data_IF_721425619209
#
_entry.id   IF_721425619209
#
_cell.length_a   1.000
_cell.length_b   1.000
_cell.length_c   1.000
_cell.angle_alpha   90.00
_cell.angle_beta   90.00
_cell.angle_gamma   90.00
#
_symmetry.space_group_name_H-M   'P 1'
#
loop_
_entity.id
_entity.type
_entity.pdbx_description
1 polymer ?
#
# COMPACT_ATOMS: atom_id res chain seq x y z
N UNK A 1 0.66 24.18 -13.85
CA UNK A 1 1.19 23.49 -12.27
C UNK A 1 1.33 24.58 -10.91
N UNK A 2 1.23 25.91 -11.14
CA UNK A 2 1.34 27.04 -10.23
C UNK A 2 0.57 27.01 -9.35
N UNK A 3 -1.18 26.66 -9.55
CA UNK A 3 -1.64 26.98 -8.43
C UNK A 3 -2.16 26.10 -7.53
N UNK A 4 -1.80 24.63 -7.66
CA UNK A 4 -2.07 23.48 -6.83
C UNK A 4 -1.07 23.56 -5.62
N UNK A 5 0.63 24.46 -5.72
CA UNK A 5 1.57 24.57 -5.35
C UNK A 5 1.14 26.03 -3.83
N UNK A 6 0.25 26.33 -4.50
CA UNK A 6 0.18 27.46 -3.67
C UNK A 6 -1.44 27.66 -2.60
N UNK A 7 -1.84 26.24 -2.71
CA UNK A 7 -3.14 26.02 -1.64
C UNK A 7 -4.77 26.67 -2.53
N UNK A 8 -4.60 27.31 -3.40
CA UNK A 8 -5.34 27.74 -4.20
C UNK A 8 -6.48 26.88 -4.47
N UNK A 9 -6.41 25.70 -4.23
CA UNK A 9 -7.50 24.39 -5.05
C UNK A 9 -7.77 24.02 -3.69
N UNK A 10 -8.30 24.06 -3.06
CA UNK A 10 -8.81 23.01 -1.75
C UNK A 10 -9.34 21.62 -1.77
N UNK A 11 -9.57 21.24 -3.37
CA UNK A 11 -10.00 20.12 -3.66
C UNK A 11 -9.66 19.98 -4.76
N UNK A 12 -8.79 19.46 -5.23
CA UNK A 12 -7.86 19.04 -6.50
C UNK A 12 -9.04 17.72 -6.92
N UNK A 13 -9.28 17.53 -8.27
CA UNK A 13 -10.54 16.65 -8.93
C UNK A 13 -9.10 14.89 -8.62
N UNK A 14 -10.51 14.28 -8.15
CA UNK A 14 -9.57 12.56 -8.20
C UNK A 14 -8.74 12.92 -9.10
N UNK A 15 -8.93 12.95 -10.58
CA UNK A 15 -8.22 12.73 -11.97
C UNK A 15 -6.72 13.47 -11.75
N UNK A 16 -7.08 14.66 -11.65
CA UNK A 16 -5.66 15.33 -11.32
C UNK A 16 -4.85 14.44 -9.94
N UNK A 17 -5.38 14.19 -9.04
CA UNK A 17 -4.56 13.60 -7.54
C UNK A 17 -4.01 12.12 -8.35
N UNK A 18 -4.73 11.41 -9.03
CA UNK A 18 -4.16 10.28 -9.66
C UNK A 18 -2.66 10.71 -10.74
N UNK A 19 -3.58 11.59 -11.07
CA UNK A 19 -2.02 11.80 -12.15
C UNK A 19 -0.95 12.23 -11.51
N UNK A 20 -0.76 13.06 -10.19
CA UNK A 20 0.36 13.30 -9.59
C UNK A 20 0.98 12.48 -9.11
N UNK A 21 0.31 11.37 -8.27
CA UNK A 21 0.27 9.89 -7.77
C UNK A 21 1.17 9.09 -8.85
N UNK A 22 0.48 8.69 -9.91
CA UNK A 22 1.23 8.20 -11.08
C UNK A 22 2.56 8.98 -11.76
N UNK A 23 2.36 10.38 -11.35
CA UNK A 23 3.99 11.19 -11.92
C UNK A 23 4.75 10.90 -10.86
N UNK A 24 4.52 10.52 -9.69
CA UNK A 24 5.72 10.57 -8.39
C UNK A 24 5.52 8.97 -7.98
N UNK A 25 5.03 8.16 -8.38
CA UNK A 25 5.17 6.99 -8.30
C UNK A 25 5.00 6.28 -6.68
N UNK A 26 3.94 7.41 -6.45
CA UNK A 26 3.15 6.88 -5.11
C UNK A 26 1.86 6.65 -5.19
N UNK A 27 1.33 5.86 -3.89
CA UNK A 27 -0.27 6.07 -4.24
C UNK A 27 -0.85 6.93 -3.64
N UNK A 28 -2.35 6.95 -4.73
CA UNK A 28 -2.81 8.13 -4.48
C UNK A 28 -3.57 8.44 -3.06
N UNK A 29 -3.75 7.18 -1.63
CA UNK A 29 -3.48 7.68 -0.89
C UNK A 29 -2.67 8.09 0.15
N UNK A 30 -1.45 8.17 -0.87
CA UNK A 30 -0.20 9.43 0.24
C UNK A 30 -0.94 11.15 0.21
N UNK A 31 -1.69 11.50 -0.94
CA UNK A 31 -2.73 12.83 -0.79
C UNK A 31 -3.33 12.88 0.23
N UNK A 32 -4.36 11.84 0.39
CA UNK A 32 -5.10 12.11 1.96
C UNK A 32 -4.35 12.55 3.40
N UNK A 33 -5.24 12.99 4.09
CA UNK A 33 -5.29 13.29 5.38
C UNK A 33 -4.48 12.27 6.05
N UNK A 34 -5.86 11.64 6.00
CA UNK A 34 -5.45 10.05 6.89
C UNK A 34 -4.08 9.45 6.55
N UNK A 35 -3.69 9.45 5.88
CA UNK A 35 -2.55 8.82 5.50
C UNK A 35 -1.04 9.67 6.05
N UNK A 36 -1.06 10.74 5.82
CA UNK A 36 -0.18 11.57 6.92
C UNK A 36 -0.61 11.76 8.51
N UNK A 37 -1.48 11.28 9.05
CA UNK A 37 -1.95 11.22 10.03
C UNK A 37 -1.41 9.88 11.31
N UNK A 38 -1.82 9.04 10.02
CA UNK A 38 -1.00 7.69 10.84
C UNK A 38 0.46 7.62 10.70
N UNK A 39 0.91 8.01 9.62
CA UNK A 39 2.55 8.36 9.28
C UNK A 39 2.79 9.43 9.96
N UNK A 40 2.26 10.28 11.00
CA UNK A 40 2.50 11.27 11.54
C UNK A 40 4.09 11.61 12.18
N UNK A 41 4.56 10.62 12.73
CA UNK A 41 5.74 9.98 13.28
C UNK A 41 6.90 10.09 12.36
N UNK A 42 6.40 9.82 10.88
CA UNK A 42 7.42 9.60 10.13
C UNK A 42 7.73 10.50 9.31
N UNK A 43 9.23 11.11 8.86
CA UNK A 43 9.79 12.04 8.03
C UNK A 43 8.69 12.28 6.57
N UNK A 44 8.96 13.36 6.11
CA UNK A 44 8.51 13.29 4.78
C UNK A 44 8.90 12.16 3.50
N UNK A 45 10.52 11.87 4.11
CA UNK A 45 11.14 11.23 2.85
C UNK A 45 10.86 9.93 3.20
N UNK A 46 10.41 9.55 4.64
CA UNK A 46 10.01 8.04 4.62
C UNK A 46 8.64 7.89 4.40
N UNK A 47 7.51 8.87 4.37
CA UNK A 47 5.99 8.87 4.01
C UNK A 47 5.66 8.55 2.22
N UNK A 48 7.34 9.33 1.83
CA UNK A 48 6.92 8.73 -0.03
C UNK A 48 7.54 7.47 0.03
N UNK A 49 8.32 7.06 0.79
CA UNK A 49 8.81 5.45 0.53
C UNK A 49 8.17 4.68 1.02
N UNK A 50 6.96 4.63 2.21
CA UNK A 50 6.18 3.96 2.36
C UNK A 50 5.05 3.90 1.43
N UNK A 51 4.38 5.21 0.39
CA UNK A 51 3.71 5.31 -0.47
C UNK A 51 4.16 4.82 -1.19
N UNK A 52 5.34 4.06 -1.44
CA UNK A 52 6.34 3.78 -2.83
C UNK A 52 4.98 2.71 -3.54
N UNK A 53 4.52 3.27 -4.92
CA UNK A 53 3.54 2.00 -5.49
C UNK A 53 4.69 0.82 -6.26
N UNK A 54 4.30 -0.08 -5.23
CA UNK A 54 5.02 -1.73 -5.98
C UNK A 54 3.84 -1.56 -7.19
N UNK A 55 4.30 -1.08 -8.52
CA UNK A 55 3.59 -1.43 -9.80
C UNK A 55 3.34 -3.01 -9.50
N UNK A 56 3.91 -3.97 -9.22
CA UNK A 56 3.75 -5.42 -9.38
C UNK A 56 2.49 -5.36 -8.38
N UNK A 57 2.27 -5.19 -7.51
CA UNK A 57 1.49 -5.28 -6.28
C UNK A 57 -0.35 -4.99 -7.07
N UNK A 58 0.12 -3.68 -7.76
CA UNK A 58 -1.10 -3.14 -8.46
C UNK A 58 -1.32 -3.82 -9.89
N UNK A 59 -0.29 -4.05 -10.28
CA UNK A 59 -0.78 -5.35 -11.43
C UNK A 59 -1.40 -6.19 -11.44
N UNK A 60 -0.84 -7.23 -9.65
CA UNK A 60 -1.60 -8.05 -9.40
C UNK A 60 -2.98 -8.02 -8.76
N UNK A 61 -2.79 -7.09 -8.11
CA UNK A 61 -4.76 -6.56 -8.19
C UNK A 61 -5.49 -6.31 -9.33
N UNK A 62 -5.06 -5.74 -10.56
CA UNK A 62 -6.17 -5.32 -11.58
C UNK A 62 -5.70 -6.68 -12.60
N UNK A 63 -5.30 -7.68 -12.40
CA UNK A 63 -5.06 -9.20 -13.37
C UNK A 63 -6.28 -9.80 -12.09
N UNK A 64 -6.06 -9.68 -10.99
CA UNK A 64 -7.58 -10.18 -9.92
C UNK A 64 -8.39 -10.18 -10.47
N UNK A 65 -8.76 -8.63 -10.69
CA UNK A 65 -10.10 -7.71 -10.92
C UNK A 65 -10.65 -8.45 -12.21
N UNK A 66 -9.41 -8.91 -13.14
CA UNK A 66 -10.45 -9.34 -14.46
C UNK A 66 -10.64 -10.49 -14.75
N UNK A 67 -10.14 -11.63 -13.21
CA UNK A 67 -10.59 -12.76 -13.21
C UNK A 67 -12.06 -12.95 -13.25
N UNK A 68 -12.35 -14.00 -14.24
CA UNK A 68 -14.16 -14.74 -14.07
C UNK A 68 -14.41 -14.39 -12.34
N UNK A 69 -15.55 -14.94 -11.53
CA UNK A 69 -15.76 -14.60 -10.41
C UNK A 69 -15.17 -15.82 -9.85
N UNK A 70 -15.61 -17.03 -10.16
CA UNK A 70 -15.09 -18.28 -9.71
C UNK A 70 -13.61 -18.13 -9.86
N UNK A 71 -12.33 -17.62 -10.35
CA UNK A 71 -11.34 -17.55 -10.33
C UNK A 71 -10.72 -16.59 -9.55
N UNK A 72 -11.12 -15.05 -9.40
CA UNK A 72 -10.94 -14.55 -8.11
C UNK A 72 -11.36 -15.24 -6.81
N UNK A 73 -12.51 -15.46 -6.64
CA UNK A 73 -12.36 -16.30 -5.41
C UNK A 73 -11.62 -17.51 -4.87
N UNK A 74 -10.84 -18.26 -5.93
CA UNK A 74 -9.95 -19.18 -5.79
C UNK A 74 -8.50 -18.91 -5.29
N UNK A 75 -8.60 -16.81 -6.33
CA UNK A 75 -6.96 -16.31 -6.06
C UNK A 75 -6.66 -15.41 -4.95
N UNK A 76 -7.67 -15.28 -3.93
CA UNK A 76 -8.19 -14.37 -3.46
C UNK A 76 -7.83 -15.90 -1.72
N UNK A 77 -8.54 -16.61 -1.72
CA UNK A 77 -8.41 -17.84 -0.83
C UNK A 77 -6.78 -18.29 -0.68
N UNK A 78 -6.18 -18.34 -2.19
CA UNK A 78 -4.60 -18.47 -2.17
C UNK A 78 -3.68 -17.54 -1.52
N UNK A 79 -4.01 -16.12 -2.14
CA UNK A 79 -3.43 -14.98 -1.28
C UNK A 79 -3.69 -15.07 0.57
N UNK A 80 -4.97 -14.99 0.91
CA UNK A 80 -5.42 -15.71 2.54
C UNK A 80 -4.19 -16.82 3.08
N UNK A 81 -4.00 -17.83 2.04
CA UNK A 81 -3.58 -19.36 2.60
C UNK A 81 -1.61 -18.45 2.65
N UNK A 82 -1.44 -18.29 1.74
CA UNK A 82 -0.02 -17.14 1.72
C UNK A 82 0.43 -16.32 3.11
N UNK A 83 -0.80 -15.69 3.09
CA UNK A 83 -0.27 -14.63 4.06
C UNK A 83 -0.61 -15.15 5.76
N UNK A 84 -1.64 -16.42 6.05
CA UNK A 84 -1.69 -17.35 7.22
C UNK A 84 -0.02 -17.85 7.00
N UNK A 85 0.51 -18.27 6.36
CA UNK A 85 1.89 -19.02 6.46
C UNK A 85 3.32 -17.98 6.54
N UNK A 86 3.29 -16.66 6.00
CA UNK A 86 3.64 -16.03 6.38
C UNK A 86 3.81 -15.49 7.97
N UNK A 87 2.50 -15.36 8.43
CA UNK A 87 2.22 -14.99 9.74
C UNK A 87 2.56 -16.27 10.64
N UNK A 88 2.69 -16.69 10.61
CA UNK A 88 2.93 -18.39 11.22
C UNK A 88 4.17 -18.47 11.59
N UNK A 89 5.16 -18.17 10.13
CA UNK A 89 6.84 -18.05 10.29
C UNK A 89 6.90 -17.29 11.08
N UNK A 90 6.66 -15.54 11.06
CA UNK A 90 6.85 -14.88 12.01
C UNK A 90 6.92 -14.67 12.97
N UNK A 91 5.57 -15.80 13.78
CA UNK A 91 5.29 -15.95 15.01
C UNK A 91 6.25 -17.27 15.01
N UNK A 92 6.79 -18.20 14.68
CA UNK A 92 7.73 -18.94 14.57
C UNK A 92 9.14 -18.68 15.06
N UNK A 93 9.60 -17.58 14.59
CA UNK A 93 10.64 -17.08 14.46
C UNK A 93 10.70 -16.41 15.61
N UNK A 94 10.00 -15.32 16.23
CA UNK A 94 9.53 -14.62 17.31
C UNK A 94 9.76 -15.89 18.91
N UNK A 95 9.16 -17.32 18.68
CA UNK A 95 9.51 -18.19 19.85
C UNK A 95 10.61 -18.75 19.49
N UNK A 96 10.88 -18.98 18.22
CA UNK A 96 12.93 -20.02 18.55
C UNK A 96 13.87 -18.62 18.75
N UNK A 97 13.54 -17.44 19.07
CA UNK A 97 14.52 -16.42 19.78
C UNK A 97 14.84 -16.96 21.20
N UNK A 98 13.28 -16.41 21.99
CA UNK A 98 13.45 -16.77 23.19
C UNK A 98 13.46 -18.11 23.64
N UNK A 99 13.37 -19.40 23.06
CA UNK A 99 13.68 -20.55 23.87
C UNK A 99 15.19 -21.34 23.32
N UNK A 100 16.28 -20.19 23.65
CA UNK A 100 17.50 -20.55 23.61
C UNK A 100 18.35 -20.81 24.84
N UNK A 101 17.85 -20.10 26.42
CA UNK A 101 18.35 -19.99 27.12
C UNK A 101 17.51 -20.24 28.12
N UNK A 102 17.85 -21.74 28.68
CA UNK A 102 16.90 -22.43 29.77
C UNK A 102 17.89 -23.66 30.40
#
# INVERSE_FOLDING_TARGET
MSSLRHGRVQSPSLTTVAALAAGFDVDIAFFTTDFHHRHHHETMAQRVRLARISRRHYRLAAAVCDLPPSNRETAFALIGILEAQEAAKAGHSLNSVWGQHG
#
